data_IF_700810018035
#
_entry.id   IF_700810018035
#
_cell.length_a   1.000
_cell.length_b   1.000
_cell.length_c   1.000
_cell.angle_alpha   90.00
_cell.angle_beta   90.00
_cell.angle_gamma   90.00
#
_symmetry.space_group_name_H-M   'P 1'
#
loop_
_entity.id
_entity.type
_entity.pdbx_description
1 polymer ?
#
# COMPACT_ATOMS: atom_id res chain seq x y z
N UNK A 1 -18.11 12.15 -27.35
CA UNK A 1 -18.01 11.34 -26.05
C UNK A 1 -17.51 11.52 -24.74
N UNK A 2 -17.66 11.68 -23.70
CA UNK A 2 -17.20 12.59 -22.71
C UNK A 2 -17.21 10.99 -21.82
N UNK A 3 -15.40 10.60 -21.55
CA UNK A 3 -15.29 9.72 -20.49
C UNK A 3 -14.91 10.67 -19.19
N UNK A 4 -15.94 9.65 -17.88
CA UNK A 4 -15.80 9.92 -16.71
C UNK A 4 -15.51 8.64 -16.00
N UNK A 5 -14.48 7.72 -16.61
CA UNK A 5 -14.52 6.64 -15.83
C UNK A 5 -13.07 6.56 -15.13
N UNK A 6 -12.21 7.96 -15.07
CA UNK A 6 -10.87 7.54 -14.58
C UNK A 6 -10.48 6.87 -13.61
N UNK A 7 -11.60 6.38 -12.45
CA UNK A 7 -10.88 6.19 -11.10
C UNK A 7 -10.70 4.52 -11.75
N UNK A 8 -10.97 3.77 -12.73
CA UNK A 8 -11.21 2.90 -13.27
C UNK A 8 -9.71 2.43 -14.45
N UNK A 9 -9.60 3.50 -14.93
CA UNK A 9 -8.33 3.32 -16.15
C UNK A 9 -8.15 5.15 -16.71
N UNK A 10 -7.13 5.57 -16.33
CA UNK A 10 -6.57 6.68 -16.89
C UNK A 10 -5.79 6.73 -18.49
N UNK A 11 -5.82 7.75 -19.23
CA UNK A 11 -4.82 7.63 -20.21
C UNK A 11 -3.12 7.88 -19.47
N UNK A 12 -2.47 7.61 -20.42
CA UNK A 12 -1.01 8.01 -20.24
C UNK A 12 -1.28 9.38 -20.54
N UNK A 13 -0.44 10.22 -19.76
CA UNK A 13 0.14 11.54 -20.03
C UNK A 13 1.11 11.66 -20.60
N UNK A 14 1.14 12.90 -21.51
CA UNK A 14 2.56 12.79 -22.43
C UNK A 14 3.91 13.15 -21.65
N UNK A 15 4.07 13.44 -20.67
CA UNK A 15 5.33 12.87 -20.02
C UNK A 15 5.60 12.24 -19.68
N UNK A 16 4.69 11.20 -19.02
CA UNK A 16 4.79 10.06 -18.49
C UNK A 16 5.17 9.11 -20.22
N UNK A 17 4.61 9.27 -20.82
CA UNK A 17 5.24 8.61 -22.15
C UNK A 17 6.41 8.80 -23.12
N UNK A 18 6.75 10.27 -22.73
CA UNK A 18 8.28 10.57 -23.04
C UNK A 18 9.11 10.51 -22.62
N UNK A 19 9.00 10.03 -20.94
CA UNK A 19 9.61 9.33 -20.10
C UNK A 19 9.57 7.48 -20.40
N UNK A 20 8.75 6.99 -20.49
CA UNK A 20 8.77 5.48 -21.18
C UNK A 20 9.64 5.13 -22.32
N UNK A 21 9.77 6.38 -23.25
CA UNK A 21 9.88 6.03 -24.68
C UNK A 21 11.53 5.78 -25.19
N UNK A 22 12.81 5.84 -24.29
CA UNK A 22 13.61 5.88 -24.28
C UNK A 22 14.45 4.56 -24.10
N UNK A 23 12.80 3.81 -23.65
CA UNK A 23 13.24 2.10 -22.66
C UNK A 23 12.09 1.24 -23.44
N UNK A 24 11.46 1.79 -24.73
CA UNK A 24 10.41 1.50 -25.28
C UNK A 24 10.66 1.13 -26.84
N UNK A 25 11.43 2.04 -27.16
CA UNK A 25 12.71 2.62 -28.63
C UNK A 25 13.43 1.15 -28.99
N UNK A 26 13.69 0.97 -29.94
CA UNK A 26 14.30 -0.51 -30.62
C UNK A 26 15.62 0.40 -30.37
N UNK A 27 16.67 -0.79 -30.36
CA UNK A 27 18.42 -0.78 -29.41
C UNK A 27 18.60 0.77 -28.67
N UNK A 28 17.62 0.89 -27.76
CA UNK A 28 17.79 2.07 -26.26
C UNK A 28 18.52 1.22 -25.72
N UNK A 29 19.67 2.00 -24.95
CA UNK A 29 20.74 1.29 -24.48
C UNK A 29 20.47 1.59 -22.55
N UNK A 30 18.93 1.19 -22.58
CA UNK A 30 18.62 1.55 -21.67
C UNK A 30 17.64 0.08 -20.95
N UNK A 31 17.77 -1.18 -22.02
CA UNK A 31 17.39 -2.38 -21.37
C UNK A 31 18.75 -2.80 -20.96
N UNK A 32 17.70 -4.15 -20.21
CA UNK A 32 19.02 -5.01 -19.17
C UNK A 32 18.26 -5.25 -18.32
N UNK A 33 18.77 -6.67 -17.59
CA UNK A 33 18.65 -7.32 -16.57
C UNK A 33 19.13 -6.49 -15.27
N UNK A 34 18.11 -5.65 -14.43
CA UNK A 34 19.14 -5.13 -13.60
C UNK A 34 20.15 -6.01 -12.07
N UNK A 35 19.95 -7.08 -12.15
CA UNK A 35 20.67 -8.44 -11.85
C UNK A 35 21.23 -9.31 -12.60
N UNK A 36 22.07 -8.59 -13.84
CA UNK A 36 23.05 -8.98 -14.51
C UNK A 36 23.88 -8.30 -14.00
N UNK A 37 25.38 -9.07 -14.16
CA UNK A 37 26.73 -8.34 -13.97
C UNK A 37 27.43 -7.61 -14.81
N UNK A 38 27.00 -7.78 -16.00
CA UNK A 38 27.57 -6.90 -16.79
C UNK A 38 26.91 -5.37 -17.20
N UNK A 39 27.75 -5.35 -17.74
CA UNK A 39 27.61 -3.38 -18.36
C UNK A 39 25.97 -2.96 -18.50
N UNK A 40 25.62 -3.67 -19.21
CA UNK A 40 24.34 -3.46 -19.46
C UNK A 40 23.44 -3.68 -18.04
N UNK A 41 23.86 -4.80 -17.49
CA UNK A 41 22.83 -5.29 -16.12
C UNK A 41 23.12 -3.56 -15.12
N UNK A 42 24.42 -3.29 -15.21
CA UNK A 42 24.95 -2.03 -14.25
C UNK A 42 24.04 -1.31 -14.58
N UNK A 43 23.60 -0.97 -15.74
CA UNK A 43 23.29 0.59 -16.40
C UNK A 43 21.63 0.42 -15.92
N UNK A 44 21.17 -0.74 -15.93
CA UNK A 44 19.81 -1.01 -15.77
C UNK A 44 19.52 -1.02 -13.86
N UNK A 45 20.11 -1.25 -13.45
CA UNK A 45 20.43 -1.80 -11.92
C UNK A 45 20.53 -0.09 -11.25
N UNK A 46 21.44 0.82 -11.90
CA UNK A 46 21.81 2.40 -12.07
C UNK A 46 20.60 3.00 -11.96
N UNK A 47 19.69 3.25 -12.82
CA UNK A 47 19.14 3.73 -13.31
C UNK A 47 17.34 3.09 -12.45
N UNK A 48 17.39 2.17 -12.32
CA UNK A 48 16.49 1.78 -11.28
C UNK A 48 16.31 2.25 -9.92
N UNK A 49 17.49 2.07 -9.85
CA UNK A 49 17.96 3.12 -8.03
C UNK A 49 18.07 4.34 -8.08
N UNK A 50 18.26 4.85 -9.12
CA UNK A 50 17.78 6.68 -9.34
C UNK A 50 16.55 7.38 -9.43
N UNK A 51 15.34 6.27 -10.11
CA UNK A 51 13.94 6.19 -10.12
C UNK A 51 13.89 5.86 -8.56
N UNK A 52 14.09 4.84 -7.61
CA UNK A 52 13.42 4.82 -6.42
C UNK A 52 13.83 5.80 -5.44
N UNK A 53 14.88 6.60 -5.85
CA UNK A 53 15.95 7.60 -4.72
C UNK A 53 14.91 8.62 -5.34
N UNK A 54 13.84 8.96 -6.27
CA UNK A 54 13.04 10.01 -6.65
C UNK A 54 11.83 9.86 -6.40
N UNK A 55 11.12 8.46 -6.15
CA UNK A 55 9.77 7.92 -5.61
C UNK A 55 9.95 8.57 -4.06
N UNK A 56 11.47 8.20 -3.27
CA UNK A 56 11.49 8.21 -2.16
C UNK A 56 11.09 9.54 -1.51
N UNK A 57 11.85 10.37 -2.16
CA UNK A 57 11.99 11.72 -2.05
C UNK A 57 10.32 12.55 -2.16
N UNK A 58 9.45 11.96 -3.10
CA UNK A 58 8.42 12.83 -4.00
C UNK A 58 7.54 12.18 -2.60
N UNK A 59 7.48 10.59 -2.44
CA UNK A 59 6.53 10.37 -1.03
C UNK A 59 6.66 10.65 0.26
N UNK A 60 8.28 10.94 0.26
CA UNK A 60 8.58 11.35 1.86
C UNK A 60 8.95 10.18 2.72
N UNK A 61 9.87 9.22 1.99
CA UNK A 61 10.11 7.97 2.53
C UNK A 61 11.60 8.50 2.75
N UNK A 62 11.82 7.75 4.40
CA UNK A 62 13.24 8.13 4.77
C UNK A 62 14.21 7.26 3.88
N UNK A 63 14.16 6.24 3.47
CA UNK A 63 15.22 5.76 2.71
C UNK A 63 14.81 5.33 1.53
N UNK A 64 15.24 4.98 0.27
CA UNK A 64 14.99 4.56 -0.88
C UNK A 64 14.67 2.55 -1.09
N UNK A 65 15.57 2.18 0.18
CA UNK A 65 14.81 1.02 0.15
C UNK A 65 13.32 0.82 0.62
N UNK A 66 12.64 2.10 1.32
CA UNK A 66 11.39 1.49 1.73
C UNK A 66 10.25 1.42 0.47
N UNK A 67 10.97 1.79 -1.10
CA UNK A 67 9.93 1.87 -1.84
C UNK A 67 10.42 0.81 -2.80
N UNK A 68 8.74 0.03 -2.60
CA UNK A 68 9.21 -1.50 -3.11
C UNK A 68 8.38 -1.42 -4.72
N UNK A 69 8.86 -1.72 -5.64
CA UNK A 69 8.42 -2.11 -7.18
C UNK A 69 7.84 -3.31 -7.03
N UNK A 70 6.32 -3.28 -7.36
CA UNK A 70 5.55 -4.76 -7.57
C UNK A 70 4.87 -4.30 -9.38
N UNK A 71 3.95 -5.48 -9.34
CA UNK A 71 3.46 -5.38 -10.75
C UNK A 71 2.10 -4.48 -10.97
N UNK A 72 1.31 -3.95 -9.33
CA UNK A 72 0.40 -3.61 -9.45
C UNK A 72 -0.35 -3.37 -7.66
N UNK A 73 -1.04 -2.30 -7.62
CA UNK A 73 -2.03 -2.31 -6.58
C UNK A 73 -2.16 -3.66 -5.72
N UNK A 74 -2.34 -4.72 -6.65
CA UNK A 74 -3.53 -5.73 -5.76
C UNK A 74 -2.34 -6.66 -5.55
N UNK A 75 -0.45 -6.58 -5.86
CA UNK A 75 0.21 -7.26 -5.32
C UNK A 75 0.70 -6.30 -3.94
N UNK A 76 0.62 -4.99 -4.35
CA UNK A 76 1.46 -3.84 -3.30
C UNK A 76 0.60 -4.24 -1.73
N UNK A 77 -1.04 -4.13 -2.12
CA UNK A 77 -1.95 -4.59 -0.51
C UNK A 77 -1.42 -5.99 -0.10
N UNK A 78 -1.64 -6.98 -1.07
CA UNK A 78 -1.51 -8.48 -0.56
C UNK A 78 -0.13 -8.59 0.64
N UNK A 79 0.81 -8.07 -0.18
CA UNK A 79 2.33 -8.10 0.11
C UNK A 79 2.51 -6.92 1.82
N UNK A 80 1.93 -5.70 1.33
CA UNK A 80 1.80 -4.31 2.88
C UNK A 80 1.11 -5.85 4.14
N UNK A 81 -0.66 -5.37 3.39
CA UNK A 81 -0.94 -6.53 4.57
C UNK A 81 -0.75 -7.56 5.43
N UNK A 82 -0.34 -8.65 4.81
CA UNK A 82 0.21 -10.09 5.19
C UNK A 82 1.86 -9.94 5.99
N UNK A 83 2.14 -9.29 4.81
CA UNK A 83 3.97 -8.77 5.05
C UNK A 83 3.82 -7.74 6.76
N UNK A 84 3.22 -6.91 6.42
CA UNK A 84 3.37 -6.24 8.37
C UNK A 84 2.30 -7.05 9.07
N UNK A 85 1.47 -8.16 8.90
CA UNK A 85 0.51 -8.43 10.25
C UNK A 85 2.25 -9.53 10.65
N UNK A 86 2.39 -10.16 9.63
CA UNK A 86 3.27 -11.18 10.06
C UNK A 86 4.60 -10.72 10.64
N UNK A 87 4.95 -9.29 10.69
CA UNK A 87 6.25 -9.04 11.00
C UNK A 87 5.90 -8.41 12.38
N UNK A 88 4.25 -7.96 12.51
CA UNK A 88 4.22 -7.61 14.04
C UNK A 88 4.05 -8.54 14.89
N UNK A 89 3.36 -9.64 14.24
CA UNK A 89 3.64 -10.76 15.16
C UNK A 89 4.95 -11.19 15.08
N UNK A 90 5.71 -11.33 14.42
CA UNK A 90 7.38 -11.44 14.86
C UNK A 90 8.04 -10.66 15.80
N UNK A 91 7.78 -9.41 15.81
CA UNK A 91 8.04 -8.29 17.14
C UNK A 91 7.52 -7.99 18.11
N UNK A 92 6.34 -8.77 18.34
CA UNK A 92 5.54 -9.57 19.49
C UNK A 92 6.66 -10.30 19.90
N UNK A 93 6.73 -11.48 19.32
CA UNK A 93 7.47 -12.85 19.65
C UNK A 93 8.27 -12.73 20.59
N UNK A 94 9.37 -11.35 19.87
CA UNK A 94 10.55 -10.76 20.06
C UNK A 94 10.63 -10.46 21.37
N UNK A 95 9.57 -9.48 21.59
CA UNK A 95 9.13 -9.09 23.23
C UNK A 95 8.54 -9.59 24.07
N UNK A 96 8.48 -11.00 24.04
CA UNK A 96 7.84 -12.06 24.87
C UNK A 96 6.45 -11.66 24.95
N UNK A 97 5.75 -10.86 23.78
CA UNK A 97 4.20 -10.81 23.77
C UNK A 97 3.09 -11.91 23.08
N UNK A 98 1.80 -11.67 23.76
CA UNK A 98 1.22 -12.37 22.98
C UNK A 98 1.42 -12.45 21.52
N UNK A 99 1.12 -13.36 20.51
CA UNK A 99 1.32 -13.71 19.05
C UNK A 99 -0.24 -13.62 18.35
N UNK A 100 -0.83 -13.35 19.38
CA UNK A 100 -2.06 -13.08 18.21
C UNK A 100 -2.61 -11.63 18.37
N UNK A 101 -3.05 -11.64 17.34
CA UNK A 101 -3.11 -10.09 16.86
C UNK A 101 -4.49 -9.82 15.94
N UNK A 102 -5.29 -8.69 15.81
CA UNK A 102 -6.07 -8.73 15.07
C UNK A 102 -6.19 -7.44 13.85
N UNK A 103 -6.70 -7.60 12.90
CA UNK A 103 -6.27 -7.05 11.48
C UNK A 103 -7.63 -5.88 11.89
N UNK A 104 -7.55 -4.25 11.10
CA UNK A 104 -8.63 -4.01 10.88
C UNK A 104 -9.21 -3.41 9.48
N UNK A 105 -9.94 -3.58 9.35
CA UNK A 105 -10.10 -3.09 7.77
C UNK A 105 -11.14 -1.88 7.41
N UNK A 106 -11.38 -1.72 6.38
CA UNK A 106 -12.65 -0.53 6.61
C UNK A 106 -13.72 -1.75 5.51
N UNK A 107 -14.84 -1.89 5.65
CA UNK A 107 -16.07 -2.18 4.62
C UNK A 107 -16.13 -1.98 3.50
N UNK A 108 -15.16 -0.28 3.15
CA UNK A 108 -15.06 0.01 1.77
C UNK A 108 -13.68 -0.42 0.86
N UNK A 109 -13.06 -1.03 1.24
CA UNK A 109 -12.03 -1.41 0.68
C UNK A 109 -12.31 -1.92 -1.53
N UNK A 110 -11.21 -1.39 -1.81
CA UNK A 110 -11.24 -2.18 -3.08
C UNK A 110 -10.90 -4.29 -2.63
N UNK A 111 -11.31 -4.68 -3.44
CA UNK A 111 -11.40 -6.40 -3.30
C UNK A 111 -9.74 -6.88 -2.93
N UNK A 112 -8.89 -5.98 -3.31
CA UNK A 112 -7.35 -6.94 -3.38
C UNK A 112 -7.27 -6.79 -1.72
N UNK A 113 -7.84 -5.38 -0.72
CA UNK A 113 -7.78 -5.64 0.39
C UNK A 113 -8.84 -6.61 1.33
N UNK A 114 -9.69 -6.70 0.72
CA UNK A 114 -10.97 -7.27 1.36
C UNK A 114 -10.50 -9.03 1.15
N UNK A 115 -9.89 -9.39 0.06
CA UNK A 115 -10.05 -10.74 -0.23
C UNK A 115 -8.51 -11.35 0.99
N UNK A 116 -8.04 -10.26 1.64
CA UNK A 116 -6.68 -10.78 2.33
C UNK A 116 -7.47 -11.09 3.62
N UNK A 117 -8.57 -11.16 3.74
CA UNK A 117 -9.33 -11.75 5.56
C UNK A 117 -9.36 -13.39 5.26
N UNK A 118 -9.54 -13.89 4.50
CA UNK A 118 -8.92 -15.25 4.40
C UNK A 118 -7.78 -15.75 4.69
N UNK A 119 -7.02 -14.89 4.06
CA UNK A 119 -5.37 -15.12 4.13
C UNK A 119 -4.93 -14.94 5.43
N UNK A 120 -5.47 -13.53 6.06
CA UNK A 120 -4.91 -13.37 7.30
C UNK A 120 -5.52 -14.73 8.14
N UNK A 121 -6.78 -14.44 8.14
CA UNK A 121 -7.32 -15.75 9.32
C UNK A 121 -6.48 -17.27 9.13
N UNK A 122 -6.45 -17.80 7.92
CA UNK A 122 -5.86 -18.66 7.61
C UNK A 122 -4.24 -18.86 8.55
N UNK A 123 -3.46 -17.61 8.74
CA UNK A 123 -2.66 -17.42 9.15
C UNK A 123 -2.91 -17.04 10.40
N UNK A 124 -3.81 -17.24 11.13
CA UNK A 124 -4.10 -17.29 12.18
C UNK A 124 -4.48 -15.51 13.20
N UNK A 125 -4.76 -14.84 12.60
CA UNK A 125 -5.11 -13.45 12.61
C UNK A 125 -6.48 -13.55 12.99
N UNK A 126 -7.09 -12.63 13.43
CA UNK A 126 -8.48 -12.01 13.81
C UNK A 126 -8.77 -10.42 12.52
N UNK A 127 -9.66 -10.59 12.29
CA UNK A 127 -10.52 -9.56 10.98
C UNK A 127 -11.55 -9.30 11.85
N UNK A 128 -11.46 -7.74 11.55
CA UNK A 128 -12.83 -7.11 12.47
C UNK A 128 -12.53 -6.12 11.01
N UNK A 129 -14.36 -5.16 11.11
CA UNK A 129 -14.27 -4.03 10.46
C UNK A 129 -14.65 -3.10 10.97
N UNK A 130 -14.24 -2.01 10.52
CA UNK A 130 -14.77 -0.31 11.34
C UNK A 130 -15.73 -0.07 9.93
N UNK A 131 -17.12 0.70 10.92
CA UNK A 131 -18.04 0.97 10.21
C UNK A 131 -17.61 2.29 9.62
N UNK A 132 -17.88 3.17 8.01
CA UNK A 132 -18.29 3.77 7.58
C UNK A 132 -19.74 4.44 7.91
N UNK A 133 -19.96 5.79 7.51
CA UNK A 133 -21.32 6.52 7.28
C UNK A 133 -21.93 6.69 6.40
N UNK A 134 -22.98 7.10 6.11
CA UNK A 134 -23.81 7.10 5.04
C UNK A 134 -22.86 7.64 3.31
N UNK A 135 -21.77 8.52 3.84
CA UNK A 135 -21.00 9.11 2.70
C UNK A 135 -20.28 8.51 2.41
N UNK A 136 -20.03 7.21 3.22
CA UNK A 136 -18.38 6.66 3.11
C UNK A 136 -17.65 6.86 3.90
N UNK A 137 -18.13 7.40 4.88
CA UNK A 137 -16.47 7.78 5.71
C UNK A 137 -16.66 7.56 7.41
N UNK A 138 -15.20 7.16 7.23
CA UNK A 138 -14.68 6.68 8.83
C UNK A 138 -14.28 8.06 9.48
N UNK A 139 -14.83 8.06 10.72
CA UNK A 139 -14.24 9.13 11.64
C UNK A 139 -12.94 8.60 12.28
N UNK A 140 -12.28 8.94 13.11
CA UNK A 140 -11.01 8.54 14.12
C UNK A 140 -12.09 7.94 15.05
N UNK A 141 -12.91 8.89 15.92
CA UNK A 141 -13.50 7.93 16.87
C UNK A 141 -14.33 6.63 16.40
N UNK A 142 -14.81 6.52 15.15
CA UNK A 142 -15.46 5.59 14.54
C UNK A 142 -14.40 4.37 14.83
N UNK A 143 -12.99 4.68 14.43
CA UNK A 143 -12.07 4.03 14.51
C UNK A 143 -11.37 3.67 15.96
N UNK A 144 -11.41 4.56 16.69
CA UNK A 144 -10.88 4.51 18.04
C UNK A 144 -12.11 3.17 18.98
N UNK A 145 -13.32 3.38 18.84
CA UNK A 145 -14.26 2.29 19.16
C UNK A 145 -13.50 0.75 18.95
N UNK A 146 -12.59 0.64 17.80
CA UNK A 146 -12.49 -0.75 17.90
C UNK A 146 -11.04 -0.92 17.79
N UNK A 147 -10.23 -0.17 18.64
CA UNK A 147 -8.94 -0.71 18.31
C UNK A 147 -8.80 -0.81 20.25
N UNK A 148 -8.05 -1.67 20.31
CA UNK A 148 -7.35 -2.52 21.33
C UNK A 148 -6.11 -2.74 21.18
N UNK A 149 -5.13 -3.54 22.22
CA UNK A 149 -3.58 -3.78 22.50
C UNK A 149 -3.68 -4.82 21.43
N UNK A 150 -4.72 -5.72 20.73
CA UNK A 150 -4.46 -7.14 19.79
C UNK A 150 -4.73 -6.54 18.71
N UNK A 151 -5.15 -5.17 18.67
CA UNK A 151 -5.00 -4.65 16.94
C UNK A 151 -3.04 -4.76 16.26
N UNK A 152 -2.67 -5.17 15.01
CA UNK A 152 -1.80 -4.81 14.95
C UNK A 152 -1.13 -4.38 13.58
N UNK A 153 -2.96 -4.14 12.85
CA UNK A 153 -2.51 -3.49 11.46
C UNK A 153 -4.43 -3.05 11.28
N UNK A 154 -3.92 -1.50 11.20
CA UNK A 154 -5.40 -1.01 10.55
C UNK A 154 -5.30 -0.99 8.89
N UNK A 155 -5.60 -1.13 8.13
CA UNK A 155 -6.27 -0.72 6.71
C UNK A 155 -7.38 0.27 6.43
N UNK A 156 -7.20 1.24 5.92
CA UNK A 156 -8.96 2.04 5.27
C UNK A 156 -8.44 2.80 3.80
N UNK A 157 -8.03 2.71 3.15
CA UNK A 157 -8.03 2.95 1.54
C UNK A 157 -8.26 4.58 1.72
N UNK A 158 -7.53 5.33 0.85
CA UNK A 158 -7.25 7.26 1.09
C UNK A 158 -8.35 7.80 0.25
N UNK A 159 -9.13 6.69 -0.93
CA UNK A 159 -10.14 7.57 -1.37
C UNK A 159 -10.51 6.50 -2.12
N UNK A 160 -12.40 6.73 -1.76
CA UNK A 160 -13.20 4.92 -2.71
C UNK A 160 -13.26 5.20 -3.92
N UNK A 161 -12.70 3.92 -4.90
CA UNK A 161 -12.70 4.22 -6.34
C UNK A 161 -13.80 3.85 -6.62
N UNK A 162 -15.32 4.43 -6.39
CA UNK A 162 -16.65 3.78 -6.67
C UNK A 162 -17.37 5.20 -5.97
N UNK A 163 -17.10 5.72 -5.29
CA UNK A 163 -18.38 7.02 -4.30
C UNK A 163 -17.72 8.12 -4.54
N UNK A 164 -15.74 7.97 -4.32
CA UNK A 164 -15.13 9.17 -4.62
C UNK A 164 -14.83 9.64 -2.94
N UNK A 165 -15.13 9.34 -2.13
CA UNK A 165 -15.20 9.53 -0.73
C UNK A 165 -13.66 9.59 -0.27
N UNK A 166 -12.97 10.70 0.16
CA UNK A 166 -11.70 10.95 0.78
C UNK A 166 -11.82 10.76 1.87
N UNK A 167 -10.64 9.70 2.49
CA UNK A 167 -11.00 9.60 4.16
C UNK A 167 -9.70 10.51 4.79
N UNK A 168 -10.07 10.93 5.99
CA UNK A 168 -9.40 11.48 6.95
C UNK A 168 -7.88 10.83 7.46
N UNK A 169 -7.08 10.23 6.74
CA UNK A 169 -5.86 9.37 7.03
C UNK A 169 -4.87 10.10 8.13
N UNK A 170 -4.50 10.88 7.89
CA UNK A 170 -4.24 11.48 8.95
C UNK A 170 -4.40 11.37 10.30
N UNK A 171 -5.77 11.91 10.53
CA UNK A 171 -6.49 11.24 11.65
C UNK A 171 -6.63 10.12 12.17
N UNK A 172 -6.88 9.03 11.44
CA UNK A 172 -6.85 7.33 11.53
C UNK A 172 -5.62 6.94 11.72
N UNK A 173 -4.06 7.37 10.62
CA UNK A 173 -3.48 7.09 11.58
C UNK A 173 -2.59 7.24 12.82
N UNK A 174 -3.24 8.54 12.74
CA UNK A 174 -2.47 9.18 14.99
C UNK A 174 -3.02 7.78 15.73
N UNK A 175 -4.91 7.65 15.54
CA UNK A 175 -5.45 6.44 16.10
C UNK A 175 -4.93 5.57 16.28
N UNK A 176 -4.31 4.87 15.04
CA UNK A 176 -3.38 3.54 14.70
C UNK A 176 -2.44 3.50 15.82
N UNK A 177 -1.80 4.65 15.07
CA UNK A 177 -0.46 4.59 16.37
C UNK A 177 -0.37 4.61 17.60
N UNK A 178 -1.66 5.59 17.97
CA UNK A 178 -1.50 5.88 19.72
C UNK A 178 -1.68 4.39 20.64
N UNK A 179 -2.02 3.06 19.85
CA UNK A 179 -2.66 1.67 19.92
C UNK A 179 -1.13 1.23 19.45
N UNK A 180 -0.48 1.56 19.05
CA UNK A 180 0.87 0.77 18.80
C UNK A 180 0.74 -0.35 17.53
N UNK A 181 -0.28 -0.29 16.96
CA UNK A 181 -0.60 -0.29 15.49
C UNK A 181 -0.29 0.20 14.54
N UNK A 182 0.60 -0.82 13.50
CA UNK A 182 0.67 -0.04 11.80
C UNK A 182 -0.80 0.49 10.99
N UNK A 183 -0.45 1.26 10.19
CA UNK A 183 -1.72 1.50 9.39
C UNK A 183 -1.28 1.64 7.91
N UNK A 184 -2.07 1.30 7.34
CA UNK A 184 -1.86 1.08 5.58
C UNK A 184 -2.94 1.82 5.28
N UNK A 185 -2.85 2.27 4.10
CA UNK A 185 -3.26 2.92 2.85
C UNK A 185 -3.53 2.65 1.67
N UNK A 186 -4.19 2.00 0.97
CA UNK A 186 -4.15 2.17 -0.50
C UNK A 186 -4.85 3.37 -1.10
N UNK A 187 -4.00 3.85 -1.62
CA UNK A 187 -4.09 5.21 -1.88
C UNK A 187 -3.64 5.25 -3.77
N UNK A 188 -4.67 4.22 -4.69
CA UNK A 188 -4.45 4.28 -5.89
C UNK A 188 -4.97 5.21 -6.49
N UNK A 189 -5.69 5.80 -5.78
CA UNK A 189 -7.22 6.72 -6.32
C UNK A 189 -6.29 8.17 -5.61
#
# INVERSE_FOLDING_TARGET
MTYLDYAATAPLVSEARAAMEPFIADAGHLFGNANSLHQTGRNAFALLEDLRVSLARTLGARRPDEIVFTSGATESDNAALIGIALGMREERRLAGRATSGRVVMSRIEHHAVLNCDRMLRALGFDVSFVDNDAAGRISPGALERVMDDDVVLVSIMMANNEVGTVQPIAGLARVARTHGARFHTDAVQ
#
